data_IF_599874028448
#
_entry.id   IF_599874028448
#
_cell.length_a   1.000
_cell.length_b   1.000
_cell.length_c   1.000
_cell.angle_alpha   90.00
_cell.angle_beta   90.00
_cell.angle_gamma   90.00
#
_symmetry.space_group_name_H-M   'P 1'
#
loop_
_entity.id
_entity.type
_entity.pdbx_description
1 polymer ?
#
# COMPACT_ATOMS: atom_id res chain seq x y z
N UNK A 1 -2.10 -32.25 26.38
CA UNK A 1 -2.25 -31.47 25.50
C UNK A 1 -3.13 -30.11 25.32
N UNK A 2 -3.69 -29.79 26.33
CA UNK A 2 -5.17 -28.79 26.42
C UNK A 2 -4.81 -27.75 27.58
N UNK A 3 -3.71 -27.39 27.94
CA UNK A 3 -3.57 -26.51 28.93
C UNK A 3 -3.21 -24.99 28.36
N UNK A 4 -2.39 -24.73 27.10
CA UNK A 4 -2.18 -23.80 26.11
C UNK A 4 -3.10 -23.28 25.76
N UNK A 5 -3.85 -23.50 25.30
CA UNK A 5 -5.22 -22.64 24.39
C UNK A 5 -5.75 -21.64 25.43
N UNK A 6 -6.10 -22.05 26.98
CA UNK A 6 -6.68 -21.41 27.56
C UNK A 6 -5.85 -20.24 28.58
N UNK A 7 -4.60 -20.58 28.44
CA UNK A 7 -3.61 -19.56 28.95
C UNK A 7 -3.26 -18.11 27.72
N UNK A 8 -3.29 -18.61 26.46
CA UNK A 8 -3.81 -17.54 25.48
C UNK A 8 -5.05 -16.96 25.34
N UNK A 9 -6.25 -17.85 25.87
CA UNK A 9 -7.99 -17.12 26.07
C UNK A 9 -7.87 -15.87 27.66
N UNK A 10 -6.90 -16.46 28.41
CA UNK A 10 -6.72 -15.55 29.74
C UNK A 10 -6.04 -14.32 29.47
N UNK A 11 -4.89 -14.63 28.70
CA UNK A 11 -3.98 -13.22 28.00
C UNK A 11 -4.91 -12.62 26.85
N UNK A 12 -5.82 -12.62 26.50
CA UNK A 12 -6.55 -12.01 25.89
C UNK A 12 -7.71 -11.21 26.47
N UNK A 13 -8.14 -11.86 27.43
CA UNK A 13 -9.08 -11.49 28.55
C UNK A 13 -8.60 -10.31 29.47
N UNK A 14 -7.27 -10.28 30.16
CA UNK A 14 -6.64 -9.26 30.55
C UNK A 14 -5.79 -8.41 29.34
N UNK A 15 -5.81 -8.28 28.02
CA UNK A 15 -5.31 -7.25 27.66
C UNK A 15 -6.43 -6.28 26.72
N UNK A 16 -7.28 -7.16 26.37
CA UNK A 16 -8.49 -6.64 25.40
C UNK A 16 -8.27 -6.85 24.00
N UNK A 17 -6.81 -7.01 23.67
CA UNK A 17 -7.14 -7.55 22.47
C UNK A 17 -6.94 -8.55 22.06
N UNK A 18 -7.51 -9.22 21.05
CA UNK A 18 -7.87 -10.50 20.41
C UNK A 18 -6.91 -10.86 19.50
N UNK A 19 -6.35 -12.01 19.75
CA UNK A 19 -4.85 -12.27 18.79
C UNK A 19 -5.06 -12.04 17.38
N UNK A 20 -6.15 -12.87 17.32
CA UNK A 20 -6.76 -13.29 15.82
C UNK A 20 -7.13 -12.05 15.36
N UNK A 21 -7.43 -10.64 15.98
CA UNK A 21 -7.58 -9.71 15.18
C UNK A 21 -6.14 -8.81 14.89
N UNK A 22 -5.04 -9.11 15.71
CA UNK A 22 -3.79 -8.73 15.59
C UNK A 22 -3.65 -9.37 14.51
N UNK A 23 -3.01 -10.64 13.89
CA UNK A 23 -2.61 -11.43 13.08
C UNK A 23 -3.82 -10.80 12.31
N UNK A 24 -4.74 -10.81 12.02
CA UNK A 24 -5.43 -10.10 10.59
C UNK A 24 -5.11 -9.09 10.28
N UNK A 25 -4.60 -8.27 10.98
CA UNK A 25 -4.69 -6.96 10.87
C UNK A 25 -3.07 -6.78 10.00
N UNK A 26 -2.43 -7.29 10.53
CA UNK A 26 -1.09 -7.79 9.84
C UNK A 26 -0.78 -7.89 8.65
N UNK A 27 -1.62 -8.85 8.49
CA UNK A 27 -1.48 -9.67 6.84
C UNK A 27 -2.41 -8.34 6.21
N UNK A 28 -3.51 -8.42 6.44
CA UNK A 28 -4.41 -7.39 5.51
C UNK A 28 -3.87 -6.51 5.35
N UNK A 29 -2.85 -5.47 6.21
CA UNK A 29 -2.17 -4.50 6.12
C UNK A 29 -1.17 -4.64 5.02
N UNK A 30 -0.57 -5.83 5.06
CA UNK A 30 0.77 -6.38 4.47
C UNK A 30 -0.05 -6.25 2.90
N UNK A 31 -0.94 -6.78 2.46
CA UNK A 31 -1.96 -7.25 0.93
C UNK A 31 -2.30 -5.91 0.92
N UNK A 32 -3.15 -5.39 1.72
CA UNK A 32 -3.46 -3.81 1.14
C UNK A 32 -2.38 -2.84 -0.07
N UNK A 33 -1.19 -3.06 0.78
CA UNK A 33 -0.47 -1.97 0.18
C UNK A 33 0.59 -2.75 -1.08
N UNK A 34 1.09 -4.26 -0.98
CA UNK A 34 1.23 -4.94 -1.64
C UNK A 34 0.80 -4.73 -3.27
N UNK A 35 -0.91 -5.21 -2.64
CA UNK A 35 -1.46 -5.53 -3.86
C UNK A 35 -1.73 -4.29 -4.47
N UNK A 36 -2.00 -2.92 -3.62
CA UNK A 36 -2.32 -1.75 -4.26
C UNK A 36 -1.32 -1.00 -5.17
N UNK A 37 0.31 -1.50 -5.01
CA UNK A 37 1.62 -1.14 -5.88
C UNK A 37 2.02 -1.51 -7.11
N UNK A 38 0.50 -2.87 -7.10
CA UNK A 38 1.00 -3.39 -8.61
C UNK A 38 0.81 -3.41 -9.99
N UNK A 39 -0.68 -2.69 -10.07
CA UNK A 39 -1.24 -1.45 -11.26
C UNK A 39 -0.21 -0.10 -11.35
N UNK A 40 -0.17 0.95 -10.36
CA UNK A 40 0.80 2.53 -10.46
C UNK A 40 2.25 1.62 -10.88
N UNK A 41 3.04 0.76 -10.07
CA UNK A 41 4.27 0.39 -10.46
C UNK A 41 4.15 -0.40 -11.95
N UNK A 42 3.17 -0.98 -12.62
CA UNK A 42 3.24 -1.10 -14.02
C UNK A 42 3.51 -0.16 -14.61
N UNK A 43 1.82 0.45 -14.53
CA UNK A 43 1.85 1.94 -14.93
C UNK A 43 3.03 2.78 -14.91
N UNK A 44 3.29 3.13 -13.91
CA UNK A 44 4.38 4.06 -14.23
C UNK A 44 6.19 3.62 -14.88
N UNK A 45 6.21 2.78 -14.81
CA UNK A 45 6.93 2.19 -15.22
C UNK A 45 6.94 2.38 -17.11
N UNK A 46 5.62 1.87 -17.68
CA UNK A 46 5.34 2.24 -18.98
C UNK A 46 5.17 3.70 -19.76
N UNK A 47 4.55 4.49 -18.35
CA UNK A 47 3.84 5.79 -18.65
C UNK A 47 5.70 6.34 -18.66
N UNK A 48 6.81 6.33 -17.73
CA UNK A 48 7.88 7.02 -17.74
C UNK A 48 9.24 6.13 -19.29
N UNK A 49 8.77 5.30 -19.28
CA UNK A 49 9.35 4.16 -21.09
C UNK A 49 8.65 5.40 -22.43
N UNK A 50 7.53 5.46 -22.23
CA UNK A 50 6.87 6.57 -23.10
C UNK A 50 7.29 7.61 -23.48
N UNK A 51 7.31 8.64 -21.91
CA UNK A 51 8.05 10.17 -21.70
C UNK A 51 9.59 9.72 -22.41
N UNK A 52 10.35 8.93 -21.72
CA UNK A 52 11.87 9.08 -21.99
C UNK A 52 11.83 9.09 -23.68
N UNK A 53 11.14 7.91 -24.53
CA UNK A 53 11.13 7.94 -25.56
C UNK A 53 11.03 9.31 -26.73
N UNK A 54 9.70 10.18 -25.95
CA UNK A 54 9.07 10.92 -26.81
C UNK A 54 9.51 11.91 -26.37
N UNK A 55 11.06 12.45 -25.89
CA UNK A 55 11.68 13.33 -24.89
C UNK A 55 12.73 12.96 -26.30
N UNK A 56 13.02 11.64 -26.13
CA UNK A 56 14.55 11.30 -27.00
C UNK A 56 14.14 11.85 -28.98
N UNK A 57 12.66 11.69 -28.77
CA UNK A 57 12.23 11.99 -30.19
C UNK A 57 12.55 13.47 -30.91
N UNK A 58 11.86 14.27 -29.78
CA UNK A 58 11.46 15.51 -30.06
C UNK A 58 12.41 16.38 -28.26
N UNK A 59 13.16 16.53 -28.21
CA UNK A 59 13.95 17.11 -27.11
C UNK A 59 13.31 18.31 -26.42
N UNK A 60 13.16 19.35 -27.72
CA UNK A 60 12.69 21.02 -27.45
C UNK A 60 10.92 20.67 -26.90
N UNK A 61 10.31 18.97 -26.43
CA UNK A 61 8.85 19.18 -26.16
C UNK A 61 9.20 18.57 -24.62
N UNK A 62 10.54 18.55 -24.08
CA UNK A 62 10.33 17.60 -22.44
C UNK A 62 9.72 18.68 -21.75
N UNK A 63 9.54 20.15 -21.63
CA UNK A 63 9.19 20.78 -20.23
C UNK A 63 7.46 20.12 -20.60
N UNK A 64 6.67 19.61 -21.76
CA UNK A 64 5.51 19.51 -21.54
C UNK A 64 5.37 18.55 -21.07
N UNK A 65 6.44 17.50 -22.00
CA UNK A 65 6.19 15.72 -21.47
C UNK A 65 6.41 15.52 -19.99
N UNK A 66 7.58 16.29 -19.38
CA UNK A 66 7.98 16.31 -18.02
C UNK A 66 6.32 16.83 -17.13
N UNK A 67 5.94 18.06 -17.66
CA UNK A 67 5.09 17.97 -16.51
C UNK A 67 3.28 17.17 -16.84
N UNK A 68 3.11 16.67 -18.41
CA UNK A 68 1.94 15.40 -18.14
C UNK A 68 2.40 13.94 -17.53
N UNK A 69 3.67 13.55 -17.38
CA UNK A 69 4.29 12.75 -16.46
C UNK A 69 3.80 12.99 -15.08
N UNK A 70 4.66 14.01 -14.57
CA UNK A 70 4.56 14.18 -12.92
C UNK A 70 3.12 13.95 -12.84
N UNK A 71 2.12 14.78 -13.34
CA UNK A 71 1.00 14.87 -13.26
C UNK A 71 -0.13 13.37 -13.27
N UNK A 72 0.16 12.51 -13.91
CA UNK A 72 -0.20 10.78 -14.71
C UNK A 72 0.90 10.18 -13.50
N UNK A 73 1.94 10.44 -13.11
CA UNK A 73 2.62 10.12 -12.12
C UNK A 73 2.42 9.82 -10.68
N UNK A 74 1.56 10.92 -10.66
CA UNK A 74 0.65 11.35 -9.18
C UNK A 74 -0.33 10.85 -8.63
N UNK A 75 -1.24 10.90 -10.42
CA UNK A 75 -2.60 10.47 -9.73
C UNK A 75 -2.71 8.96 -10.06
N UNK A 76 -1.45 7.54 -10.60
CA UNK A 76 -1.48 6.32 -9.84
C UNK A 76 -0.42 6.61 -8.61
N UNK A 77 0.03 7.05 -8.25
CA UNK A 77 1.23 6.92 -6.64
C UNK A 77 -0.41 7.24 -5.58
N UNK A 78 -1.52 8.16 -5.91
CA UNK A 78 -2.66 7.99 -5.16
C UNK A 78 -3.50 7.01 -4.85
N UNK A 79 -3.23 6.09 -5.81
CA UNK A 79 -4.03 4.65 -5.56
C UNK A 79 -3.30 3.32 -4.91
N UNK A 80 -1.73 3.88 -5.04
CA UNK A 80 -0.68 3.35 -3.90
C UNK A 80 -0.90 3.86 -2.30
N UNK A 81 -1.07 4.95 -2.36
CA UNK A 81 -1.18 6.11 -0.82
C UNK A 81 -2.51 5.57 -0.10
N UNK A 82 -3.29 4.88 -0.98
CA UNK A 82 -4.98 4.49 -0.64
C UNK A 82 -4.71 3.01 0.06
N UNK A 83 -3.70 2.68 -0.63
CA UNK A 83 -3.73 1.31 0.69
C UNK A 83 -2.40 1.22 1.29
N UNK A 84 -1.80 2.40 1.32
CA UNK A 84 -1.17 2.77 2.32
C UNK A 84 -1.54 3.39 3.92
N UNK A 85 -2.49 4.31 3.42
CA UNK A 85 -3.69 4.73 4.04
C UNK A 85 -4.03 3.39 5.24
N UNK A 86 -4.82 2.63 4.61
CA UNK A 86 -5.62 1.30 4.93
C UNK A 86 -4.42 0.76 6.17
N UNK A 87 -2.93 0.32 5.31
CA UNK A 87 -1.90 -0.07 5.95
C UNK A 87 -1.76 0.35 7.63
N UNK A 88 -1.82 1.76 7.29
CA UNK A 88 -1.28 2.65 8.66
C UNK A 88 -2.33 2.63 9.49
N UNK A 89 -3.34 2.78 8.96
CA UNK A 89 -4.87 2.30 9.80
C UNK A 89 -4.97 1.10 10.95
N UNK A 90 -4.78 -0.13 10.17
CA UNK A 90 -4.45 -0.92 10.61
C UNK A 90 -3.61 -1.61 11.81
N UNK A 91 -2.59 -0.77 11.21
CA UNK A 91 -1.29 -0.84 12.23
C UNK A 91 -1.55 0.32 13.66
N UNK A 92 -1.64 1.24 13.28
CA UNK A 92 -1.76 2.29 14.51
C UNK A 92 -2.85 2.59 14.94
N UNK A 93 -3.87 2.44 14.39
CA UNK A 93 -5.42 3.04 14.38
C UNK A 93 -6.22 2.50 14.16
N UNK A 94 -6.16 1.06 14.60
CA UNK A 94 -6.99 -0.45 14.53
C UNK A 94 -8.15 0.09 15.39
N UNK A 95 -9.14 0.14 14.84
CA UNK A 95 -10.75 0.25 15.23
C UNK A 95 -11.52 -0.67 15.78
N UNK A 96 -10.74 -2.28 16.01
CA UNK A 96 -11.10 -3.51 16.45
C UNK A 96 -9.76 -3.83 17.51
N UNK A 97 -8.93 -3.16 17.97
CA UNK A 97 -7.82 -4.36 18.99
C UNK A 97 -7.27 -2.64 19.69
#
# INVERSE_FOLDING_TARGET
MAPLISASYVLAAATGIDPLVSAASVLAAALAIGLAAIGPGIGQGNAAGQAVEGIARQPEAEGKIRGTLLLTLAFMESLTIYGLVIALVLLFANPFA
#
